data_IF_970190217963
#
_entry.id   IF_970190217963
#
_cell.length_a   1.000
_cell.length_b   1.000
_cell.length_c   1.000
_cell.angle_alpha   90.00
_cell.angle_beta   90.00
_cell.angle_gamma   90.00
#
_symmetry.space_group_name_H-M   'P 1'
#
loop_
_entity.id
_entity.type
_entity.pdbx_description
1 polymer ?
#
# COMPACT_ATOMS: atom_id res chain seq x y z
N UNK A 1 -41.06 -42.45 -59.77
CA UNK A 1 -41.18 -40.85 -59.40
C UNK A 1 -41.17 -40.71 -58.02
N UNK A 2 -40.13 -40.14 -58.03
CA UNK A 2 -39.12 -39.42 -57.14
C UNK A 2 -39.28 -38.84 -55.70
N UNK A 3 -39.93 -39.48 -54.57
CA UNK A 3 -39.62 -38.23 -53.51
C UNK A 3 -38.51 -39.05 -52.61
N UNK A 4 -38.22 -36.93 -52.94
CA UNK A 4 -36.45 -36.57 -52.12
C UNK A 4 -37.05 -36.61 -50.41
N UNK A 5 -36.72 -37.47 -49.66
CA UNK A 5 -36.64 -37.16 -48.23
C UNK A 5 -35.85 -36.00 -47.81
N UNK A 6 -36.25 -34.90 -47.24
CA UNK A 6 -35.25 -34.01 -46.68
C UNK A 6 -35.44 -34.08 -45.18
N UNK A 7 -33.82 -34.57 -45.05
CA UNK A 7 -33.82 -35.05 -43.49
C UNK A 7 -33.51 -33.84 -42.56
N UNK A 8 -34.54 -32.65 -42.46
CA UNK A 8 -33.96 -31.08 -41.45
C UNK A 8 -33.06 -31.90 -40.27
N UNK A 9 -31.69 -31.72 -40.34
CA UNK A 9 -30.58 -31.73 -39.13
C UNK A 9 -30.69 -30.93 -38.64
N UNK A 10 -31.02 -30.54 -37.08
CA UNK A 10 -31.27 -29.67 -36.53
C UNK A 10 -30.47 -29.38 -35.83
N UNK A 11 -29.12 -28.77 -36.13
CA UNK A 11 -28.29 -28.50 -35.27
C UNK A 11 -28.74 -27.30 -34.44
N UNK A 12 -29.15 -27.96 -32.89
CA UNK A 12 -28.93 -27.35 -31.77
C UNK A 12 -27.55 -26.77 -31.45
N UNK A 13 -27.63 -25.29 -31.53
CA UNK A 13 -26.48 -24.59 -30.91
C UNK A 13 -26.82 -24.56 -29.66
N UNK A 14 -26.37 -25.10 -29.15
CA UNK A 14 -25.38 -24.97 -27.44
C UNK A 14 -24.75 -23.75 -27.04
N UNK A 15 -25.25 -22.45 -27.22
CA UNK A 15 -24.39 -21.72 -26.58
C UNK A 15 -24.44 -21.97 -25.56
N UNK A 16 -22.87 -22.57 -25.05
CA UNK A 16 -22.26 -22.33 -23.85
C UNK A 16 -22.52 -20.93 -23.45
N UNK A 17 -23.12 -19.84 -22.81
CA UNK A 17 -22.81 -18.95 -22.48
C UNK A 17 -21.99 -18.94 -20.81
N UNK A 18 -20.94 -19.36 -21.53
CA UNK A 18 -19.27 -19.22 -20.66
C UNK A 18 -19.46 -18.09 -20.00
N UNK A 19 -20.34 -18.57 -18.57
CA UNK A 19 -20.00 -17.24 -17.73
C UNK A 19 -18.89 -17.00 -17.30
N UNK A 20 -18.48 -15.38 -17.31
CA UNK A 20 -17.58 -14.71 -17.48
C UNK A 20 -17.07 -14.56 -15.79
N UNK A 21 -17.36 -15.58 -15.34
CA UNK A 21 -16.99 -15.55 -13.87
C UNK A 21 -16.09 -15.07 -13.78
N UNK A 22 -15.35 -13.84 -13.41
CA UNK A 22 -14.28 -12.82 -12.61
C UNK A 22 -13.60 -13.75 -11.65
N UNK A 23 -12.46 -14.08 -12.07
CA UNK A 23 -11.40 -14.83 -11.24
C UNK A 23 -11.94 -14.04 -9.68
N UNK A 24 -12.20 -15.49 -8.82
CA UNK A 24 -12.17 -14.61 -7.49
C UNK A 24 -11.45 -14.06 -6.89
N UNK A 25 -10.15 -14.01 -7.02
CA UNK A 25 -9.71 -12.45 -6.88
C UNK A 25 -9.94 -11.38 -7.03
N UNK A 26 -10.53 -11.36 -8.37
CA UNK A 26 -10.81 -10.45 -9.08
C UNK A 26 -12.48 -9.71 -8.54
N UNK A 27 -13.01 -10.46 -7.79
CA UNK A 27 -14.10 -10.30 -7.13
C UNK A 27 -13.61 -9.77 -5.46
N UNK A 28 -12.74 -10.12 -5.03
CA UNK A 28 -12.50 -9.62 -4.09
C UNK A 28 -11.61 -8.03 -3.82
N UNK A 29 -10.71 -8.13 -5.20
CA UNK A 29 -10.41 -6.99 -5.57
C UNK A 29 -11.66 -5.60 -5.79
N UNK A 30 -12.74 -6.38 -6.63
CA UNK A 30 -13.72 -5.89 -6.83
C UNK A 30 -14.65 -4.76 -5.72
N UNK A 31 -14.77 -5.86 -5.04
CA UNK A 31 -15.22 -5.43 -3.61
C UNK A 31 -14.61 -4.14 -2.51
N UNK A 32 -13.61 -4.23 -2.72
CA UNK A 32 -12.22 -3.41 -1.83
C UNK A 32 -12.43 -2.22 -2.62
N UNK A 33 -11.94 -1.86 -4.11
CA UNK A 33 -12.31 -0.56 -5.11
C UNK A 33 -13.73 -0.28 -4.83
N UNK A 34 -15.03 -0.52 -3.82
CA UNK A 34 -15.95 -0.24 -4.11
C UNK A 34 -15.99 0.42 -2.49
N UNK A 35 -14.91 0.18 -1.48
CA UNK A 35 -15.18 0.47 0.20
C UNK A 35 -16.02 -0.87 0.52
N UNK A 36 -16.30 -1.63 0.15
CA UNK A 36 -17.17 -2.74 0.31
C UNK A 36 -16.18 -3.45 1.43
N UNK A 37 -15.13 -3.58 2.11
CA UNK A 37 -14.72 -4.03 2.89
C UNK A 37 -14.88 -5.17 3.54
N UNK A 38 -15.94 -5.53 3.70
CA UNK A 38 -16.77 -7.06 4.44
C UNK A 38 -16.64 -8.09 3.43
N UNK A 39 -17.51 -7.45 2.40
CA UNK A 39 -17.05 -8.55 0.92
C UNK A 39 -15.76 -8.62 0.49
N UNK A 40 -15.17 -7.85 0.43
CA UNK A 40 -13.84 -8.07 -0.20
C UNK A 40 -12.97 -9.15 0.48
N UNK A 41 -13.03 -9.43 2.31
CA UNK A 41 -12.98 -10.15 3.34
C UNK A 41 -13.42 -11.67 2.82
N UNK A 42 -14.74 -11.94 2.76
CA UNK A 42 -15.47 -12.96 2.28
C UNK A 42 -14.82 -13.73 1.59
N UNK A 43 -14.70 -12.81 -0.37
CA UNK A 43 -14.33 -12.99 -1.46
C UNK A 43 -13.08 -13.79 -1.08
N UNK A 44 -12.32 -12.83 -0.59
CA UNK A 44 -10.68 -13.42 -0.44
C UNK A 44 -10.43 -14.62 0.36
N UNK A 45 -11.29 -15.14 1.21
CA UNK A 45 -11.44 -15.93 2.47
C UNK A 45 -11.89 -17.21 1.38
N UNK A 46 -13.15 -17.28 0.84
CA UNK A 46 -13.35 -18.35 -0.55
C UNK A 46 -12.16 -18.49 -1.22
N UNK A 47 -11.46 -17.94 -1.68
CA UNK A 47 -10.66 -17.74 -2.67
C UNK A 47 -9.16 -18.51 -2.26
N UNK A 48 -8.58 -18.30 -0.82
CA UNK A 48 -7.73 -18.52 -0.07
C UNK A 48 -8.15 -20.12 0.69
N UNK A 49 -9.26 -20.31 0.43
CA UNK A 49 -9.47 -22.18 0.61
C UNK A 49 -9.05 -22.77 0.06
N UNK A 50 -8.85 -22.15 -1.58
CA UNK A 50 -8.66 -23.01 -2.63
C UNK A 50 -7.15 -22.73 -3.00
N UNK A 51 -6.55 -21.75 -2.85
CA UNK A 51 -5.10 -21.14 -3.24
C UNK A 51 -4.52 -20.38 -1.90
N UNK A 52 -3.89 -21.19 -0.89
CA UNK A 52 -3.56 -20.62 0.09
C UNK A 52 -2.45 -20.41 0.47
N UNK A 53 -1.94 -20.40 -1.41
CA UNK A 53 0.14 -20.06 -0.80
C UNK A 53 0.03 -18.64 -2.48
N UNK A 54 -1.58 -17.75 -2.29
CA UNK A 54 -1.82 -16.77 -3.19
C UNK A 54 -1.72 -15.65 -2.03
N UNK A 55 -0.10 -15.08 -2.48
CA UNK A 55 0.33 -13.91 -1.45
C UNK A 55 -0.14 -12.76 -2.28
N UNK A 56 -1.14 -12.35 -3.02
CA UNK A 56 -1.96 -11.30 -3.27
C UNK A 56 -3.04 -11.00 -2.99
N UNK A 57 -3.93 -12.32 -2.40
CA UNK A 57 -5.56 -12.53 -1.99
C UNK A 57 -5.20 -12.12 -0.49
N UNK A 58 -3.75 -13.26 0.18
CA UNK A 58 -3.56 -12.78 1.59
C UNK A 58 -3.65 -11.33 1.83
N UNK A 59 -2.10 -10.91 1.02
CA UNK A 59 -1.98 -9.54 1.25
C UNK A 59 -3.25 -8.47 1.25
N UNK A 60 -4.22 -8.65 0.38
CA UNK A 60 -5.36 -8.20 -0.54
C UNK A 60 -6.30 -8.07 0.78
N UNK A 61 -6.94 -9.58 1.60
CA UNK A 61 -7.53 -9.81 2.52
C UNK A 61 -6.80 -8.98 3.91
N UNK A 62 -5.16 -9.03 3.89
CA UNK A 62 -5.02 -7.96 5.19
C UNK A 62 -5.78 -6.51 5.21
N UNK A 63 -5.46 -6.07 3.90
CA UNK A 63 -5.61 -4.62 3.37
C UNK A 63 -7.55 -4.60 4.03
N UNK A 64 -7.62 -5.27 3.74
CA UNK A 64 -9.11 -4.93 3.61
C UNK A 64 -9.32 -5.06 5.29
N UNK A 65 -8.63 -5.71 6.36
CA UNK A 65 -8.96 -6.03 7.24
C UNK A 65 -8.22 -4.40 7.96
N UNK A 66 -7.25 -3.88 7.62
CA UNK A 66 -6.96 -2.76 7.69
C UNK A 66 -7.74 -2.11 7.97
N UNK A 67 -8.73 -1.57 6.70
CA UNK A 67 -9.48 -0.80 6.60
C UNK A 67 -10.68 -0.83 7.25
N UNK A 68 -10.67 -2.20 7.63
CA UNK A 68 -12.27 -2.27 9.07
C UNK A 68 -11.92 -2.01 10.48
N UNK A 69 -10.62 -1.55 10.53
CA UNK A 69 -9.80 -1.58 11.52
C UNK A 69 -9.11 -2.92 12.56
N UNK A 70 -9.65 -3.83 11.78
CA UNK A 70 -8.89 -4.95 12.43
C UNK A 70 -7.37 -5.07 12.48
N UNK A 71 -6.81 -4.37 12.98
CA UNK A 71 -5.08 -4.67 12.90
C UNK A 71 -4.90 -5.52 13.40
N UNK A 72 -5.18 -6.35 14.18
CA UNK A 72 -4.59 -8.00 14.13
C UNK A 72 -4.61 -8.94 13.23
N UNK A 73 -6.03 -8.76 12.55
CA UNK A 73 -6.14 -9.92 11.22
C UNK A 73 -5.07 -9.29 10.61
N UNK A 74 -5.37 -7.92 10.17
CA UNK A 74 -4.14 -7.18 8.93
C UNK A 74 -2.94 -7.66 9.11
N UNK A 75 -1.96 -7.64 10.41
CA UNK A 75 -0.65 -8.24 10.89
C UNK A 75 -0.63 -9.58 10.66
N UNK A 76 -1.53 -10.79 10.61
CA UNK A 76 -1.36 -12.05 10.86
C UNK A 76 -1.19 -12.30 8.98
N UNK A 77 -2.56 -11.56 7.99
CA UNK A 77 -2.13 -11.94 6.56
C UNK A 77 -0.91 -10.81 5.77
N UNK A 78 -0.55 -9.76 6.36
CA UNK A 78 0.92 -9.75 5.75
C UNK A 78 1.82 -10.50 6.17
N UNK A 79 1.91 -10.80 7.87
CA UNK A 79 3.09 -11.50 8.28
C UNK A 79 2.65 -12.75 6.61
N UNK A 80 1.71 -13.35 6.68
CA UNK A 80 1.67 -14.69 5.89
C UNK A 80 1.75 -14.13 4.63
N UNK A 81 1.70 -13.26 3.85
CA UNK A 81 2.20 -12.98 2.38
C UNK A 81 3.68 -12.58 2.97
N UNK A 82 4.51 -11.94 3.63
CA UNK A 82 5.68 -11.88 3.93
C UNK A 82 6.51 -13.16 3.30
N UNK A 83 6.23 -14.45 4.68
CA UNK A 83 6.50 -15.69 4.46
C UNK A 83 6.81 -16.02 3.22
N UNK A 84 6.00 -15.83 2.39
CA UNK A 84 5.15 -16.38 1.08
C UNK A 84 6.45 -15.80 0.37
N UNK A 85 5.71 -14.77 0.30
CA UNK A 85 7.17 -13.95 -0.40
C UNK A 85 7.69 -12.34 0.11
N UNK A 86 8.95 -12.94 0.56
CA UNK A 86 9.85 -12.16 1.77
C UNK A 86 10.48 -10.75 0.42
N UNK A 87 10.51 -10.41 -0.49
CA UNK A 87 11.01 -10.01 -1.51
C UNK A 87 10.13 -8.91 -2.13
N UNK A 88 8.48 -8.60 -1.67
CA UNK A 88 7.46 -8.36 -2.13
C UNK A 88 7.68 -6.99 -1.35
N UNK A 89 7.39 -5.82 -1.45
CA UNK A 89 7.75 -4.43 -1.44
C UNK A 89 6.35 -3.58 -0.95
N UNK A 90 5.55 -3.89 -1.52
CA UNK A 90 4.04 -3.84 -1.16
C UNK A 90 3.75 -4.41 0.17
N UNK A 91 4.22 -5.83 0.56
CA UNK A 91 4.53 -6.35 2.06
C UNK A 91 4.83 -5.55 3.06
N UNK A 92 6.10 -5.57 2.52
CA UNK A 92 6.69 -4.95 3.34
C UNK A 92 6.89 -3.66 4.27
N UNK A 93 6.16 -2.47 2.84
CA UNK A 93 5.65 -1.11 3.06
C UNK A 93 4.72 -1.39 4.12
N UNK A 94 3.73 -2.20 3.40
CA UNK A 94 2.37 -2.14 4.35
C UNK A 94 2.45 -2.61 5.77
N UNK A 95 3.03 -4.07 6.46
CA UNK A 95 3.81 -4.00 7.69
C UNK A 95 4.54 -2.74 8.54
N UNK A 96 5.84 -2.05 7.35
CA UNK A 96 6.15 -1.06 8.56
C UNK A 96 5.11 -0.17 8.30
N UNK A 97 3.89 0.31 7.66
CA UNK A 97 3.09 1.41 7.76
C UNK A 97 2.23 0.94 9.61
N UNK A 98 1.95 -0.27 9.13
CA UNK A 98 0.64 -1.45 10.56
C UNK A 98 1.54 -1.06 11.74
N UNK A 99 2.96 -1.11 11.49
CA UNK A 99 3.44 -1.18 12.88
C UNK A 99 4.06 0.27 12.95
N UNK A 100 3.85 1.28 12.49
CA UNK A 100 4.01 2.98 12.96
C UNK A 100 2.39 3.38 13.25
N UNK A 101 1.39 2.84 12.97
CA UNK A 101 0.41 2.96 13.48
C UNK A 101 -0.39 2.66 14.69
N UNK A 102 0.62 1.06 15.10
CA UNK A 102 0.67 0.43 16.76
C UNK A 102 1.86 1.34 17.73
N UNK A 103 2.74 1.90 16.95
CA UNK A 103 3.30 2.84 17.83
C UNK A 103 4.97 1.80 17.89
N UNK A 104 5.05 0.40 17.00
CA UNK A 104 5.73 -0.44 17.12
C UNK A 104 7.04 0.03 16.26
N UNK A 105 7.82 1.16 16.61
CA UNK A 105 8.93 2.17 15.42
C UNK A 105 10.05 1.17 15.56
N UNK A 106 10.52 -0.14 15.91
CA UNK A 106 11.54 -0.21 15.73
C UNK A 106 11.27 -1.65 14.50
N UNK A 107 10.07 -2.42 14.82
CA UNK A 107 9.35 -3.44 13.71
C UNK A 107 9.36 -2.41 12.67
N UNK A 108 8.44 -1.45 12.58
CA UNK A 108 8.22 -0.11 11.35
C UNK A 108 9.91 -0.14 11.19
N UNK A 109 10.90 0.36 11.35
CA UNK A 109 12.31 0.83 11.27
C UNK A 109 13.05 -0.87 9.97
N UNK A 110 12.46 -1.80 10.94
CA UNK A 110 13.11 -3.30 10.30
C UNK A 110 12.09 -3.55 9.21
N UNK A 111 11.11 -3.18 8.73
CA UNK A 111 10.14 -3.65 7.81
C UNK A 111 10.49 -2.90 6.86
N UNK A 112 10.86 -1.51 6.72
CA UNK A 112 10.81 -0.22 5.84
C UNK A 112 12.73 -0.27 5.57
N UNK A 113 13.22 -1.06 6.68
CA UNK A 113 15.05 -1.24 6.16
C UNK A 113 14.86 -2.71 4.86
N UNK A 114 14.04 -3.76 5.03
CA UNK A 114 14.01 -4.87 4.05
C UNK A 114 13.48 -4.30 2.78
N UNK A 115 12.66 -3.21 2.94
CA UNK A 115 12.13 -2.65 1.65
C UNK A 115 12.96 -1.87 0.43
N UNK A 116 13.82 -0.82 1.55
CA UNK A 116 14.71 0.37 0.87
C UNK A 116 15.92 -0.87 0.12
N UNK A 117 16.27 -1.94 0.85
CA UNK A 117 17.07 -2.95 0.06
C UNK A 117 16.94 -3.59 -0.69
N UNK A 118 15.42 -3.75 -1.23
CA UNK A 118 15.15 -3.98 -3.00
C UNK A 118 15.52 -3.47 -3.51
N UNK A 119 16.01 -3.64 -5.11
CA UNK A 119 16.63 -3.44 -6.30
C UNK A 119 14.99 -2.56 -6.33
N UNK A 120 15.44 -1.35 -7.07
CA UNK A 120 14.33 0.00 -7.00
C UNK A 120 13.51 0.20 -6.09
N UNK A 121 14.29 0.29 -4.77
CA UNK A 121 12.90 0.24 -4.15
C UNK A 121 12.27 1.88 -4.30
N UNK A 122 10.68 1.82 -3.94
CA UNK A 122 10.09 3.06 -4.15
C UNK A 122 10.44 4.36 -2.88
N UNK A 123 10.00 5.37 -3.48
CA UNK A 123 9.89 6.72 -2.59
C UNK A 123 9.97 6.40 -1.45
N UNK A 124 8.31 5.41 -1.19
CA UNK A 124 7.39 5.33 -0.08
C UNK A 124 8.62 4.25 0.54
N UNK A 125 9.30 3.31 0.44
CA UNK A 125 10.07 2.76 1.34
C UNK A 125 11.16 3.47 2.11
N UNK A 126 11.77 4.71 1.63
CA UNK A 126 12.78 5.35 2.20
C UNK A 126 11.89 6.26 3.05
N UNK A 127 10.56 7.06 2.68
CA UNK A 127 9.96 7.68 3.84
C UNK A 127 9.49 6.95 4.85
N UNK A 128 8.77 5.72 5.01
CA UNK A 128 8.36 4.56 6.29
C UNK A 128 9.95 4.52 6.73
N UNK A 129 11.28 4.73 6.61
CA UNK A 129 12.16 3.81 7.08
C UNK A 129 12.83 5.73 7.62
N UNK A 130 12.42 6.71 7.30
CA UNK A 130 12.45 8.04 7.71
C UNK A 130 12.17 8.53 8.85
N UNK A 131 10.16 7.79 8.69
CA UNK A 131 9.39 8.26 9.72
C UNK A 131 9.68 7.19 11.32
N UNK A 132 10.05 6.02 11.04
CA UNK A 132 10.40 5.43 12.14
C UNK A 132 11.75 5.48 12.64
N UNK A 133 13.05 6.04 11.86
CA UNK A 133 13.83 6.55 12.52
C UNK A 133 13.43 7.97 13.23
N UNK A 134 12.57 8.50 12.74
CA UNK A 134 12.10 10.09 13.09
C UNK A 134 11.65 9.98 14.63
N UNK A 135 10.56 8.84 14.71
CA UNK A 135 10.09 8.27 15.95
C UNK A 135 11.07 7.75 16.74
N UNK A 136 11.76 7.11 17.06
CA UNK A 136 13.17 6.85 17.20
C UNK A 136 14.09 7.60 17.63
N UNK A 137 14.01 8.82 17.33
CA UNK A 137 14.96 10.07 17.70
C UNK A 137 16.06 10.60 16.97
N UNK A 138 16.36 9.05 15.59
CA UNK A 138 17.41 8.96 14.78
C UNK A 138 17.29 10.20 13.48
N UNK A 139 17.74 11.76 14.29
CA UNK A 139 17.31 12.69 13.15
C UNK A 139 18.42 12.96 12.11
N UNK A 140 19.25 12.65 12.45
CA UNK A 140 20.40 12.85 11.56
C UNK A 140 20.05 11.74 10.15
N UNK A 141 19.89 10.56 10.52
CA UNK A 141 19.61 9.81 9.49
C UNK A 141 17.73 9.66 9.00
N UNK A 142 16.97 10.30 9.86
CA UNK A 142 15.61 10.39 9.29
C UNK A 142 15.49 11.51 7.92
N UNK A 143 16.59 12.52 8.59
CA UNK A 143 16.70 13.83 7.40
C UNK A 143 17.63 12.92 6.24
N UNK A 144 18.22 12.04 6.50
CA UNK A 144 18.83 11.60 5.13
C UNK A 144 17.49 10.55 4.33
N UNK A 145 16.88 9.86 5.06
CA UNK A 145 15.98 8.65 4.31
C UNK A 145 14.79 9.57 3.92
N UNK A 146 14.30 10.66 4.01
CA UNK A 146 13.01 11.78 3.68
C UNK A 146 13.72 12.31 2.88
N UNK A 147 15.55 12.92 2.31
CA UNK A 147 16.00 13.29 1.34
C UNK A 147 16.04 12.21 0.30
N UNK A 148 16.32 10.92 0.94
CA UNK A 148 16.36 9.94 -0.38
C UNK A 148 14.80 9.39 -1.09
N UNK A 149 13.54 9.82 -0.07
CA UNK A 149 12.53 9.81 -0.58
C UNK A 149 12.13 10.68 -1.49
N UNK A 150 12.57 11.45 -1.43
CA UNK A 150 12.58 13.12 -2.13
C UNK A 150 13.24 13.08 -3.52
N UNK A 151 14.29 12.38 -3.73
CA UNK A 151 15.42 12.53 -4.55
C UNK A 151 14.41 11.51 -5.84
N UNK A 152 14.11 10.07 -4.92
CA UNK A 152 13.28 8.92 -5.71
C UNK A 152 11.78 9.38 -6.41
N UNK A 153 11.17 10.51 -5.69
CA UNK A 153 10.04 11.14 -5.98
C UNK A 153 10.13 12.57 -5.52
N UNK A 154 10.63 14.11 -6.37
CA UNK A 154 10.54 15.22 -6.19
C UNK A 154 9.05 15.61 -6.12
N UNK A 155 8.39 14.90 -6.33
CA UNK A 155 6.46 15.30 -6.23
C UNK A 155 6.19 14.77 -5.49
N UNK A 156 7.29 14.20 -3.93
CA UNK A 156 6.27 13.45 -3.01
C UNK A 156 6.16 15.02 -1.63
N UNK A 157 5.09 15.16 -1.78
CA UNK A 157 4.64 16.24 -0.92
C UNK A 157 4.68 16.10 0.56
N UNK A 158 4.41 14.89 1.20
CA UNK A 158 4.70 14.36 2.55
C UNK A 158 6.04 14.21 2.94
N UNK A 159 7.15 13.99 2.20
CA UNK A 159 8.53 13.56 2.47
C UNK A 159 9.20 15.22 2.94
N UNK A 160 8.95 16.22 2.16
CA UNK A 160 9.22 17.28 2.23
C UNK A 160 8.24 17.90 3.41
N UNK A 161 7.23 17.75 3.89
CA UNK A 161 6.73 18.08 4.82
C UNK A 161 7.57 18.05 6.21
N UNK A 162 7.60 16.43 6.07
CA UNK A 162 7.88 16.02 7.50
C UNK A 162 9.36 15.83 7.47
N UNK A 163 9.95 16.08 6.67
CA UNK A 163 11.56 16.36 6.49
C UNK A 163 11.54 17.99 7.11
N UNK A 164 10.65 19.29 6.58
CA UNK A 164 10.23 20.03 6.92
C UNK A 164 10.29 20.80 8.69
N UNK A 165 9.06 19.68 8.93
CA UNK A 165 8.95 19.57 10.28
C UNK A 165 10.62 19.56 11.35
N UNK A 166 10.73 18.14 10.61
CA UNK A 166 12.17 17.75 11.51
C UNK A 166 13.16 18.74 11.63
N UNK A 167 13.27 19.55 10.36
CA UNK A 167 14.44 20.39 10.70
C UNK A 167 13.92 21.57 11.22
N UNK A 168 12.96 21.99 11.47
CA UNK A 168 12.54 22.98 12.45
C UNK A 168 12.31 22.22 13.64
N UNK A 169 12.28 21.48 13.94
CA UNK A 169 12.95 20.87 15.30
C UNK A 169 14.34 20.64 16.01
N UNK A 170 15.20 20.98 15.03
CA UNK A 170 16.65 20.97 14.76
C UNK A 170 16.68 21.99 14.77
N UNK A 171 16.19 23.19 14.75
CA UNK A 171 16.58 24.58 14.70
C UNK A 171 17.30 24.84 13.11
N UNK A 172 16.87 24.08 12.10
CA UNK A 172 17.32 24.63 10.93
C UNK A 172 15.96 24.98 9.91
N UNK A 173 15.84 26.67 10.72
CA UNK A 173 14.62 27.07 10.51
C UNK A 173 14.43 27.07 8.79
N UNK A 174 15.65 28.00 7.99
CA UNK A 174 15.32 28.32 6.64
C UNK A 174 14.93 27.03 6.20
N UNK A 175 15.77 26.20 5.95
CA UNK A 175 15.47 24.84 5.55
C UNK A 175 14.38 24.00 5.61
N UNK A 176 13.43 23.99 6.91
CA UNK A 176 12.23 23.84 7.41
C UNK A 176 11.38 24.54 6.52
N UNK A 177 11.53 25.86 6.18
CA UNK A 177 10.40 26.75 6.06
C UNK A 177 10.53 26.72 4.21
N UNK A 178 11.56 26.54 3.68
CA UNK A 178 11.62 25.69 2.61
C UNK A 178 10.86 24.83 1.97
N UNK A 179 11.38 23.83 2.92
CA UNK A 179 10.28 22.40 2.76
C UNK A 179 8.99 22.58 2.99
N UNK A 180 8.67 22.92 3.89
CA UNK A 180 7.20 23.23 4.08
C UNK A 180 6.86 24.32 2.93
N UNK A 181 7.01 25.55 2.18
CA UNK A 181 6.49 25.91 0.98
C UNK A 181 6.42 24.88 0.07
N UNK A 182 7.70 24.21 -0.14
CA UNK A 182 7.50 23.10 -1.49
C UNK A 182 6.39 22.15 -1.52
N UNK A 183 5.96 21.74 0.13
CA UNK A 183 4.91 20.66 0.02
C UNK A 183 3.68 21.75 0.01
N UNK A 184 3.14 22.81 0.12
CA UNK A 184 2.01 23.44 0.12
C UNK A 184 1.86 23.93 -1.40
N UNK A 185 3.01 24.06 -2.49
CA UNK A 185 3.28 24.02 -3.57
C UNK A 185 2.47 22.70 -4.36
N UNK A 186 2.47 21.60 -3.59
CA UNK A 186 2.29 20.62 -3.92
C UNK A 186 0.72 20.38 -3.38
N UNK A 187 0.07 21.20 -3.04
CA UNK A 187 -1.47 20.82 -2.40
C UNK A 187 -1.06 20.41 -0.96
N UNK A 188 -0.50 20.10 -0.44
CA UNK A 188 -0.18 19.15 0.93
C UNK A 188 -0.46 20.54 2.41
N UNK A 189 -2.14 20.87 2.20
CA UNK A 189 -2.06 21.74 2.89
C UNK A 189 -2.05 21.49 4.74
N UNK A 190 -2.02 20.36 4.81
CA UNK A 190 -1.12 19.98 6.44
C UNK A 190 0.03 20.92 6.89
N UNK A 191 0.85 20.96 5.99
CA UNK A 191 1.89 22.29 5.48
C UNK A 191 1.43 23.70 6.22
N UNK A 192 0.60 24.04 5.87
CA UNK A 192 0.07 25.22 6.02
C UNK A 192 0.36 25.72 7.49
N UNK A 193 -0.64 25.23 8.70
CA UNK A 193 -0.47 25.37 10.13
C UNK A 193 0.86 25.61 10.38
N UNK A 194 2.11 24.26 10.39
CA UNK A 194 3.21 24.35 10.57
C UNK A 194 4.38 25.58 10.30
N UNK A 195 3.65 25.72 8.49
CA UNK A 195 4.18 27.06 7.92
C UNK A 195 3.54 28.57 9.11
N UNK A 196 2.89 28.86 8.88
CA UNK A 196 2.03 29.91 9.54
C UNK A 196 3.22 30.04 11.23
N UNK A 197 3.13 28.70 11.90
CA UNK A 197 3.74 29.10 13.10
C UNK A 197 5.22 29.32 13.52
N UNK A 198 5.35 28.60 12.34
CA UNK A 198 7.30 29.05 12.10
C UNK A 198 8.38 29.56 11.37
N UNK A 199 7.09 30.17 10.50
CA UNK A 199 8.06 30.49 9.39
C UNK A 199 7.67 32.30 8.85
N UNK A 200 7.28 32.53 9.85
CA UNK A 200 6.86 34.16 10.17
C UNK A 200 7.95 35.06 10.42
#
# INVERSE_FOLDING_TARGET
MNLKNSVLILLSFITLLASCGTEPTNRGDAHYAQGNYEEAVAAYDSFIESNPRNVHAVYNRGRAHEELGDFEKAERDFQRAYELDPKNAQVLMSLSNLYQKQKEHMKALLYADYAVELPGAPAMAYFLKARALHQLGNTDEALREYSAAIKNDSEFAQAYYYRGLLKLGTKKVKGGCEDLNLALAMDYTPAQAAKDKYCN
#
